data_IF_164561782171
#
_entry.id   IF_164561782171
#
_cell.length_a   1.000
_cell.length_b   1.000
_cell.length_c   1.000
_cell.angle_alpha   90.00
_cell.angle_beta   90.00
_cell.angle_gamma   90.00
#
_symmetry.space_group_name_H-M   'P 1'
#
loop_
_entity.id
_entity.type
_entity.pdbx_description
1 polymer ?
#
# COMPACT_ATOMS: atom_id res chain seq x y z
N UNK A 1 -19.43 -5.95 3.40
CA UNK A 1 -19.12 -4.87 2.73
C UNK A 1 -20.49 -4.79 1.88
N UNK A 2 -20.77 -3.27 1.20
CA UNK A 2 -21.52 -2.78 0.92
C UNK A 2 -20.97 -2.83 -0.60
N UNK A 3 -21.85 -3.54 -0.86
CA UNK A 3 -21.34 -4.01 -2.86
C UNK A 3 -22.01 -2.56 -3.11
N UNK A 4 -21.72 -1.28 -3.66
CA UNK A 4 -22.11 -0.65 -4.79
C UNK A 4 -22.95 -1.09 -6.05
N UNK A 5 -23.93 -1.59 -6.50
CA UNK A 5 -24.11 -1.84 -7.57
C UNK A 5 -23.63 -1.18 -8.66
N UNK A 6 -22.91 -1.55 -9.20
CA UNK A 6 -21.87 -0.89 -10.41
C UNK A 6 -23.13 -0.33 -11.36
N UNK A 7 -23.89 -0.60 -11.57
CA UNK A 7 -25.57 0.09 -12.40
C UNK A 7 -25.99 1.27 -12.00
N UNK A 8 -25.65 1.08 -10.28
CA UNK A 8 -26.34 2.47 -10.06
C UNK A 8 -25.47 4.06 -9.63
N UNK A 9 -23.79 3.37 -9.78
CA UNK A 9 -23.38 4.75 -10.04
C UNK A 9 -23.28 4.97 -11.31
N UNK A 10 -23.28 3.91 -12.28
CA UNK A 10 -23.16 4.12 -13.75
C UNK A 10 -24.54 4.82 -14.40
N UNK A 11 -25.47 4.79 -13.79
CA UNK A 11 -26.50 5.69 -13.77
C UNK A 11 -26.31 6.90 -13.64
N UNK A 12 -25.93 7.50 -12.04
CA UNK A 12 -25.45 8.81 -11.50
C UNK A 12 -24.35 9.45 -12.68
N UNK A 13 -23.13 8.73 -12.99
CA UNK A 13 -22.19 8.62 -13.86
C UNK A 13 -22.86 9.17 -15.07
N UNK A 14 -24.01 8.73 -15.92
CA UNK A 14 -24.51 9.37 -17.06
C UNK A 14 -25.60 10.59 -16.95
N UNK A 15 -25.99 10.42 -16.01
CA UNK A 15 -27.24 11.85 -15.79
C UNK A 15 -26.43 12.69 -15.42
N UNK A 16 -25.13 12.67 -14.55
CA UNK A 16 -23.93 13.70 -14.23
C UNK A 16 -23.71 14.15 -15.94
N UNK A 17 -23.04 13.49 -16.70
CA UNK A 17 -22.70 13.41 -17.78
C UNK A 17 -23.39 14.36 -19.20
N UNK A 18 -24.88 13.81 -19.32
CA UNK A 18 -25.47 14.73 -19.69
C UNK A 18 -26.04 15.94 -19.14
N UNK A 19 -25.82 16.15 -18.06
CA UNK A 19 -26.41 17.61 -17.34
C UNK A 19 -25.79 18.57 -18.04
N UNK A 20 -24.15 17.63 -17.42
CA UNK A 20 -22.90 19.10 -18.30
C UNK A 20 -22.19 18.91 -19.34
N UNK A 21 -23.16 18.07 -20.04
CA UNK A 21 -22.39 18.12 -21.88
C UNK A 21 -23.29 19.49 -22.23
N UNK A 22 -22.19 19.83 -23.12
CA UNK A 22 -22.80 21.66 -23.64
C UNK A 22 -22.87 21.06 -24.82
N UNK A 23 -23.78 22.18 -25.75
CA UNK A 23 -24.46 21.99 -26.71
C UNK A 23 -23.71 21.84 -27.80
N UNK A 24 -22.40 21.12 -28.28
CA UNK A 24 -21.46 21.08 -29.08
C UNK A 24 -21.40 19.59 -28.63
N UNK A 25 -21.75 19.11 -27.68
CA UNK A 25 -21.55 17.85 -27.11
C UNK A 25 -20.11 17.38 -26.68
N UNK A 26 -19.73 18.29 -25.86
CA UNK A 26 -18.26 18.16 -25.06
C UNK A 26 -18.52 18.51 -23.60
N UNK A 27 -17.70 18.06 -22.64
CA UNK A 27 -17.90 17.40 -21.62
C UNK A 27 -16.43 18.17 -20.68
N UNK A 28 -16.61 18.80 -20.10
CA UNK A 28 -15.42 19.00 -18.79
C UNK A 28 -15.33 18.47 -17.86
N UNK A 29 -14.07 18.02 -17.71
CA UNK A 29 -13.85 16.63 -16.51
C UNK A 29 -14.19 17.52 -15.39
N UNK A 30 -13.96 18.78 -15.07
CA UNK A 30 -13.90 19.03 -13.36
C UNK A 30 -15.53 19.43 -13.10
N UNK A 31 -16.09 20.01 -14.29
CA UNK A 31 -17.71 20.08 -14.02
C UNK A 31 -18.12 18.82 -13.80
N UNK A 32 -17.71 17.81 -14.69
CA UNK A 32 -18.28 16.56 -14.34
C UNK A 32 -18.01 15.52 -13.39
N UNK A 33 -17.20 16.12 -12.41
CA UNK A 33 -16.19 15.37 -11.36
C UNK A 33 -17.39 15.85 -10.17
N UNK A 34 -17.87 17.18 -10.76
CA UNK A 34 -18.77 18.18 -9.18
C UNK A 34 -20.08 17.89 -10.06
N UNK A 35 -20.63 17.59 -10.79
CA UNK A 35 -21.78 17.21 -10.95
C UNK A 35 -21.98 15.70 -10.48
N UNK A 36 -20.62 14.82 -11.13
CA UNK A 36 -20.99 13.31 -9.71
C UNK A 36 -20.83 13.38 -8.76
N UNK A 37 -20.39 14.71 -8.19
CA UNK A 37 -20.33 14.68 -6.35
C UNK A 37 -21.63 14.86 -5.59
N UNK A 38 -22.21 16.41 -6.18
CA UNK A 38 -23.50 16.56 -5.65
C UNK A 38 -24.28 15.42 -6.23
N UNK A 39 -24.36 15.06 -7.28
CA UNK A 39 -25.33 14.06 -6.92
C UNK A 39 -25.52 12.24 -6.21
N UNK A 40 -24.31 12.19 -6.05
CA UNK A 40 -23.59 11.01 -4.99
C UNK A 40 -24.10 11.91 -3.44
N UNK A 41 -23.69 12.84 -3.37
CA UNK A 41 -24.11 13.81 -1.79
C UNK A 41 -25.93 13.55 -1.77
N UNK A 42 -26.14 13.69 -2.69
CA UNK A 42 -28.03 13.48 -2.42
C UNK A 42 -28.10 12.13 -2.03
N UNK A 43 -27.63 10.80 -2.60
CA UNK A 43 -27.34 9.29 -1.92
C UNK A 43 -26.53 8.78 -1.08
N UNK A 44 -27.04 8.92 0.01
CA UNK A 44 -26.38 9.11 1.62
C UNK A 44 -25.33 7.50 1.36
N UNK A 45 -26.07 6.24 0.96
CA UNK A 45 -25.95 4.69 0.81
C UNK A 45 -24.93 4.63 -0.10
N UNK A 46 -24.68 5.41 -1.57
CA UNK A 46 -23.79 5.15 -2.44
C UNK A 46 -22.96 6.31 -2.50
N UNK A 47 -22.67 7.45 -1.58
CA UNK A 47 -21.84 8.34 -1.27
C UNK A 47 -20.81 7.37 -0.11
N UNK A 48 -21.38 7.08 0.66
CA UNK A 48 -20.33 6.14 2.10
C UNK A 48 -20.18 4.68 1.37
N UNK A 49 -20.74 4.27 -0.08
CA UNK A 49 -20.06 2.99 -0.53
C UNK A 49 -18.85 3.31 -1.94
N UNK A 50 -19.45 4.37 -2.28
CA UNK A 50 -17.86 5.42 -3.02
C UNK A 50 -16.95 5.76 -2.34
N UNK A 51 -17.26 6.37 -0.98
CA UNK A 51 -15.74 6.65 0.03
C UNK A 51 -15.07 5.68 0.16
N UNK A 52 -15.76 4.28 0.87
CA UNK A 52 -15.69 3.40 0.99
C UNK A 52 -14.57 2.72 -0.21
N UNK A 53 -14.55 2.68 -1.55
CA UNK A 53 -14.25 2.57 -2.49
C UNK A 53 -12.78 2.97 -2.83
N UNK A 54 -12.87 4.37 -2.47
CA UNK A 54 -11.99 5.36 -2.96
C UNK A 54 -11.01 5.23 -1.48
N UNK A 55 -11.18 4.71 -0.44
CA UNK A 55 -10.54 4.72 0.88
C UNK A 55 -9.62 3.50 0.55
N UNK A 56 -10.35 2.34 -0.16
CA UNK A 56 -9.74 0.86 -0.23
C UNK A 56 -8.79 0.78 -1.41
N UNK A 57 -8.73 1.87 -2.21
CA UNK A 57 -7.92 2.23 -3.55
C UNK A 57 -6.99 3.01 -2.88
N UNK A 58 -7.02 3.82 -1.76
CA UNK A 58 -5.40 4.70 -1.29
C UNK A 58 -4.94 3.81 -0.19
N UNK A 59 -5.69 2.91 0.46
CA UNK A 59 -4.99 1.71 1.18
C UNK A 59 -4.33 1.13 0.29
N UNK A 60 -4.38 0.08 -0.79
CA UNK A 60 -3.92 -0.80 -1.94
C UNK A 60 -2.35 0.31 -2.12
N UNK A 61 -2.51 1.67 -2.78
CA UNK A 61 -1.78 2.30 -2.94
C UNK A 61 -0.60 3.08 -2.28
N UNK A 62 -0.67 3.31 -1.08
CA UNK A 62 0.03 3.38 0.43
C UNK A 62 0.53 1.88 0.47
N UNK A 63 0.09 1.18 0.63
CA UNK A 63 1.05 -0.36 0.82
C UNK A 63 2.08 -0.76 -0.18
N UNK A 64 1.18 -0.41 -2.27
CA UNK A 64 2.45 -0.67 -2.84
C UNK A 64 3.60 -0.12 -2.61
N UNK A 65 3.34 1.76 -2.22
CA UNK A 65 4.30 2.55 -2.50
C UNK A 65 5.31 2.22 -1.29
N UNK A 66 4.92 1.65 -0.04
CA UNK A 66 5.15 1.58 1.00
C UNK A 66 5.89 0.14 1.22
N UNK A 67 5.55 -0.46 0.45
CA UNK A 67 6.25 -2.07 0.40
C UNK A 67 7.80 -2.19 0.09
N UNK A 68 8.32 -2.88 0.95
CA UNK A 68 9.96 -3.19 1.25
C UNK A 68 10.68 -3.75 -0.49
N UNK A 69 11.39 -2.85 -0.92
CA UNK A 69 11.89 -2.69 -2.24
C UNK A 69 13.55 -3.00 -1.74
N UNK A 70 14.36 -3.53 -2.79
CA UNK A 70 15.81 -3.33 -2.89
C UNK A 70 16.44 -1.80 -2.54
N UNK A 71 16.85 -1.77 -2.00
CA UNK A 71 17.64 -0.66 -1.97
C UNK A 71 18.91 -0.63 -2.75
N UNK A 72 19.07 0.47 -3.88
CA UNK A 72 20.09 -0.01 -4.77
C UNK A 72 21.64 0.02 -4.56
N UNK A 73 22.14 0.62 -3.11
CA UNK A 73 23.28 1.04 -2.42
C UNK A 73 23.69 0.09 -1.51
N UNK A 74 22.43 -0.32 -0.82
CA UNK A 74 22.82 -1.31 0.36
C UNK A 74 22.46 -2.84 0.06
N UNK A 75 21.45 -2.94 -0.73
CA UNK A 75 21.21 -4.75 -1.13
C UNK A 75 19.82 -4.83 0.00
N UNK A 76 19.86 -4.39 0.61
CA UNK A 76 18.85 -4.53 1.54
C UNK A 76 17.48 -4.73 1.52
N UNK A 77 16.30 -4.86 2.14
CA UNK A 77 14.92 -4.80 1.96
C UNK A 77 14.59 -3.80 3.09
N UNK A 78 15.22 -3.20 4.14
CA UNK A 78 14.68 -2.53 5.03
C UNK A 78 14.96 -0.99 4.80
N UNK A 79 13.75 -0.44 5.18
CA UNK A 79 13.83 1.25 5.49
C UNK A 79 12.00 1.30 6.71
N UNK A 80 12.65 2.29 7.44
CA UNK A 80 11.83 2.01 8.71
C UNK A 80 10.54 2.91 8.47
N UNK A 81 9.98 3.21 6.96
CA UNK A 81 9.05 3.97 6.43
C UNK A 81 8.16 2.80 5.93
N UNK A 82 8.98 1.38 5.34
CA UNK A 82 8.20 0.55 4.55
C UNK A 82 7.27 0.06 5.16
N UNK A 83 6.24 -0.65 4.65
CA UNK A 83 5.23 -1.77 5.41
C UNK A 83 5.24 -3.11 5.25
N UNK A 84 5.63 -4.33 5.99
CA UNK A 84 5.19 -5.47 6.12
C UNK A 84 3.64 -5.68 6.41
N UNK A 85 3.25 -6.35 5.01
CA UNK A 85 2.30 -6.88 4.90
C UNK A 85 1.98 -8.45 5.87
N UNK A 86 1.18 -8.43 7.02
CA UNK A 86 0.92 -9.74 6.90
C UNK A 86 0.09 -10.54 7.06
N UNK A 87 -1.35 -10.56 6.19
CA UNK A 87 -2.28 -10.96 5.61
C UNK A 87 -3.36 -10.52 6.41
N UNK A 88 -4.58 -11.19 5.95
CA UNK A 88 -5.85 -10.40 6.85
C UNK A 88 -5.80 -9.29 7.26
N UNK A 89 -5.72 -8.30 6.34
CA UNK A 89 -5.54 -6.42 7.11
C UNK A 89 -4.88 -6.47 7.83
N UNK A 90 -3.14 -6.78 8.30
CA UNK A 90 -2.40 -6.60 9.11
C UNK A 90 -1.26 -6.29 8.77
N UNK A 91 -0.69 -4.79 9.09
CA UNK A 91 0.02 -4.31 8.27
C UNK A 91 1.09 -3.91 9.39
N UNK A 92 2.60 -4.04 9.16
CA UNK A 92 3.20 -3.06 10.41
C UNK A 92 4.32 -2.36 9.78
N UNK A 93 4.55 -1.06 10.36
CA UNK A 93 6.03 -0.41 9.92
C UNK A 93 7.19 -1.55 10.37
N UNK A 94 8.58 -1.59 8.82
CA UNK A 94 9.20 -2.44 9.25
C UNK A 94 10.35 -2.16 10.89
N UNK A 95 10.18 -0.56 11.00
CA UNK A 95 11.01 -0.23 12.07
C UNK A 95 10.47 -1.06 13.17
N UNK A 96 9.56 -0.65 13.39
CA UNK A 96 8.27 -1.54 14.43
C UNK A 96 7.88 -3.28 14.59
N UNK A 97 8.12 -3.51 13.56
CA UNK A 97 8.34 -5.03 12.92
C UNK A 97 9.13 -5.74 14.24
N UNK A 98 8.06 -6.86 14.79
CA UNK A 98 8.56 -7.84 15.68
C UNK A 98 9.23 -8.80 14.86
N UNK A 99 9.96 -10.04 16.01
CA UNK A 99 10.46 -11.35 15.27
C UNK A 99 9.12 -11.94 14.89
N UNK A 100 8.16 -11.91 15.51
CA UNK A 100 6.89 -12.81 14.97
C UNK A 100 6.38 -12.50 13.96
N UNK A 101 6.31 -10.80 13.32
CA UNK A 101 5.93 -10.03 12.23
C UNK A 101 6.79 -10.33 10.92
N UNK A 102 8.18 -10.49 11.58
CA UNK A 102 9.49 -11.06 10.22
C UNK A 102 9.14 -12.62 10.02
N UNK A 103 8.71 -13.79 11.07
CA UNK A 103 8.21 -14.97 10.32
C UNK A 103 6.94 -14.86 10.00
N UNK A 104 5.88 -14.20 10.58
CA UNK A 104 4.58 -14.13 9.68
C UNK A 104 4.64 -13.66 8.30
N UNK A 105 5.42 -12.63 7.93
CA UNK A 105 5.86 -12.04 6.04
C UNK A 105 6.59 -13.00 5.73
N UNK A 106 7.47 -13.38 5.91
CA UNK A 106 8.39 -14.76 5.78
C UNK A 106 7.11 -15.74 5.43
N UNK A 107 6.56 -16.37 5.65
CA UNK A 107 5.75 -17.50 5.48
C UNK A 107 4.30 -17.06 4.34
N UNK A 108 4.05 -15.85 4.43
CA UNK A 108 2.95 -15.08 3.31
C UNK A 108 3.58 -14.73 2.16
N UNK A 109 5.17 -15.14 1.90
CA UNK A 109 5.84 -14.97 0.83
C UNK A 109 6.02 -16.16 -0.26
N UNK A 110 6.39 -17.22 1.03
CA UNK A 110 6.52 -18.20 0.55
C UNK A 110 5.33 -19.90 -0.21
N UNK A 111 4.32 -18.94 0.12
CA UNK A 111 2.93 -18.68 -0.70
C UNK A 111 2.53 -18.52 -1.96
N UNK A 112 3.49 -17.91 -2.44
CA UNK A 112 3.25 -16.84 -4.20
C UNK A 112 4.63 -17.12 -5.16
N UNK A 113 4.67 -18.69 -4.80
CA UNK A 113 6.13 -19.13 -5.37
C UNK A 113 5.76 -19.60 -6.46
N UNK A 114 4.81 -19.24 -7.52
CA UNK A 114 4.56 -19.64 -8.95
C UNK A 114 4.84 -18.48 -9.54
N UNK A 115 5.37 -17.61 -9.80
CA UNK A 115 5.51 -16.65 -10.32
C UNK A 115 6.49 -15.45 -10.20
N UNK A 116 7.80 -15.83 -9.19
CA UNK A 116 8.69 -14.81 -9.17
C UNK A 116 9.67 -15.32 -8.68
N UNK A 117 10.80 -16.28 -8.99
CA UNK A 117 11.77 -17.01 -7.84
C UNK A 117 13.02 -16.25 -6.89
N UNK A 118 13.45 -15.38 -7.86
CA UNK A 118 14.75 -14.33 -7.46
C UNK A 118 14.13 -13.61 -6.78
N UNK A 119 13.31 -12.80 -6.66
CA UNK A 119 12.74 -11.05 -5.59
C UNK A 119 12.45 -12.24 -4.24
N UNK A 120 11.57 -13.89 -4.11
CA UNK A 120 11.42 -14.19 -3.03
C UNK A 120 12.27 -15.09 -2.51
N UNK A 121 13.78 -15.35 -3.09
CA UNK A 121 14.86 -15.86 -2.62
C UNK A 121 15.44 -14.93 -1.42
N UNK A 122 15.58 -13.67 -2.28
CA UNK A 122 16.24 -12.78 -1.22
C UNK A 122 15.66 -12.21 -0.43
N UNK A 123 13.89 -12.38 -0.49
CA UNK A 123 12.99 -11.98 0.51
C UNK A 123 13.41 -13.04 1.90
N UNK A 124 13.40 -14.27 1.02
CA UNK A 124 13.51 -15.32 2.75
C UNK A 124 15.02 -15.19 3.02
N UNK A 125 16.15 -14.68 2.19
CA UNK A 125 17.19 -14.59 3.08
C UNK A 125 17.67 -13.56 3.84
N UNK A 126 16.43 -12.23 4.03
CA UNK A 126 16.81 -11.59 4.31
C UNK A 126 15.68 -11.34 5.65
N UNK A 127 14.72 -12.31 5.19
CA UNK A 127 14.02 -12.96 7.07
C UNK A 127 14.67 -13.74 8.07
N UNK A 128 15.42 -14.50 7.10
CA UNK A 128 16.27 -15.59 7.85
C UNK A 128 17.52 -14.68 8.64
N UNK A 129 17.64 -13.77 7.65
CA UNK A 129 19.62 -13.42 8.64
C UNK A 129 18.83 -12.29 9.74
N UNK A 130 17.94 -12.05 9.62
CA UNK A 130 16.92 -10.55 10.82
C UNK A 130 16.59 -11.96 11.60
N UNK A 131 15.94 -13.14 11.71
CA UNK A 131 15.50 -14.01 12.76
C UNK A 131 16.91 -14.43 13.28
N UNK A 132 18.01 -14.33 12.69
CA UNK A 132 18.92 -14.74 13.37
C UNK A 132 19.70 -14.09 14.34
N UNK A 133 20.03 -12.76 13.68
CA UNK A 133 20.41 -11.79 14.88
C UNK A 133 19.05 -11.37 15.75
N UNK A 134 18.10 -11.48 15.54
CA UNK A 134 16.76 -11.59 16.82
C UNK A 134 17.43 -12.35 17.88
N UNK A 135 17.83 -13.42 17.57
CA UNK A 135 17.95 -14.77 18.55
C UNK A 135 19.66 -14.47 19.17
N UNK A 136 20.52 -13.74 18.18
CA UNK A 136 21.67 -13.23 18.84
C UNK A 136 21.98 -12.03 19.98
N UNK A 137 20.72 -10.72 19.90
CA UNK A 137 20.47 -10.03 20.33
C UNK A 137 18.83 -9.97 20.76
N UNK A 138 18.91 -10.69 21.80
CA UNK A 138 17.42 -10.61 22.64
C UNK A 138 17.24 -9.05 23.21
N UNK A 139 18.07 -8.84 23.67
CA UNK A 139 17.88 -6.87 23.49
C UNK A 139 16.92 -5.97 22.83
N UNK A 140 16.72 -6.67 21.74
CA UNK A 140 16.28 -5.80 20.29
C UNK A 140 14.91 -6.96 20.33
N UNK A 141 13.86 -5.38 20.73
CA UNK A 141 12.37 -6.01 20.71
C UNK A 141 11.99 -5.63 19.03
N UNK A 142 12.22 -5.00 18.70
CA UNK A 142 11.87 -4.20 17.08
C UNK A 142 13.01 -4.28 16.06
N UNK A 143 12.60 -4.38 14.73
CA UNK A 143 13.49 -4.32 13.92
C UNK A 143 14.36 -2.98 13.02
N UNK A 144 14.05 -1.85 13.64
CA UNK A 144 14.52 -0.67 13.37
C UNK A 144 16.27 -0.82 14.22
N UNK A 145 15.88 -1.09 15.92
CA UNK A 145 17.12 -1.01 16.51
C UNK A 145 17.74 -2.23 16.25
N UNK A 146 18.00 -2.90 15.57
CA UNK A 146 18.05 -4.44 15.29
C UNK A 146 19.02 -4.04 13.68
N UNK A 147 18.74 -3.49 13.19
CA UNK A 147 19.16 -2.82 11.79
C UNK A 147 19.82 -1.89 12.21
N UNK A 148 19.87 -1.02 13.23
CA UNK A 148 20.53 -0.15 13.04
C UNK A 148 21.99 -0.51 14.00
N UNK A 149 22.09 -1.30 15.14
CA UNK A 149 23.01 -1.73 15.52
C UNK A 149 23.72 -3.11 15.60
N UNK A 150 23.21 -4.18 14.34
CA UNK A 150 23.83 -5.13 13.48
C UNK A 150 24.37 -5.07 12.26
N UNK A 151 23.12 -4.25 11.79
CA UNK A 151 23.25 -4.40 10.39
C UNK A 151 23.95 -2.95 9.65
N UNK A 152 24.50 -2.09 10.72
CA UNK A 152 25.01 -0.47 11.09
C UNK A 152 24.04 0.30 9.14
N UNK A 153 22.57 0.23 9.88
CA UNK A 153 21.63 0.67 9.16
C UNK A 153 22.32 2.19 8.29
N UNK A 154 22.88 2.55 7.31
CA UNK A 154 23.08 4.23 7.16
C UNK A 154 21.73 4.90 6.45
N UNK A 155 20.92 6.11 7.25
CA UNK A 155 19.60 6.42 6.38
C UNK A 155 19.52 7.25 5.29
N UNK A 156 18.57 6.59 4.39
CA UNK A 156 18.66 7.14 2.99
C UNK A 156 17.28 7.67 2.74
N UNK A 157 16.90 8.19 1.68
CA UNK A 157 15.69 8.65 1.38
C UNK A 157 14.97 7.69 1.02
N UNK A 158 13.09 6.81 1.22
CA UNK A 158 12.85 6.07 0.13
C UNK A 158 12.95 6.71 -1.07
N UNK A 159 13.05 5.85 -2.37
CA UNK A 159 13.33 5.93 -3.43
C UNK A 159 12.02 6.03 -3.79
N UNK A 160 10.57 7.14 -3.03
CA UNK A 160 9.43 7.96 -2.91
C UNK A 160 9.64 8.89 -3.81
N UNK A 161 10.79 10.21 -3.89
CA UNK A 161 10.19 11.33 -4.33
C UNK A 161 10.45 11.69 -5.83
N UNK A 162 10.06 10.68 -6.61
CA UNK A 162 9.65 10.53 -8.11
C UNK A 162 8.48 11.44 -8.22
N UNK A 163 7.56 11.43 -7.35
CA UNK A 163 6.16 12.11 -7.30
C UNK A 163 5.69 13.47 -6.50
N UNK A 164 6.58 13.91 -5.67
CA UNK A 164 6.58 15.35 -4.68
C UNK A 164 6.55 16.47 -5.68
N UNK A 165 7.55 16.57 -7.01
CA UNK A 165 7.12 17.37 -8.17
C UNK A 165 5.97 17.24 -9.24
N UNK A 166 4.90 17.43 -8.95
CA UNK A 166 3.93 17.87 -9.47
C UNK A 166 2.52 18.33 -8.95
#
# INVERSE_FOLDING_TARGET
MIHVPDPALRKIALEAAEAVTTDIGRIHTAEFQEAICERLRRHKELFEATIQKAAAGMIRDFGERRSPRRHRKTGGLYHPESILRLGNGIWVWMKDATPTDMTQWGRLSSRNTVQIITAEAERQRYVLDRTDAFREHPSCERLGPLEEAVFHYQQGTLDDLAFDET
#
